data_IF_277165786051
#
_entry.id   IF_277165786051
#
_cell.length_a   1.000
_cell.length_b   1.000
_cell.length_c   1.000
_cell.angle_alpha   90.00
_cell.angle_beta   90.00
_cell.angle_gamma   90.00
#
_symmetry.space_group_name_H-M   'P 1'
#
loop_
_entity.id
_entity.type
_entity.pdbx_description
1 polymer ?
#
# COMPACT_ATOMS: atom_id res chain seq x y z
N UNK A 1 22.85 -0.59 6.01
CA UNK A 1 21.65 -0.21 7.16
C UNK A 1 20.99 0.67 5.41
N UNK A 2 20.11 0.06 5.05
CA UNK A 2 18.94 1.09 4.08
C UNK A 2 17.84 2.11 4.65
N UNK A 3 18.94 3.26 4.37
CA UNK A 3 17.97 4.31 5.16
C UNK A 3 16.57 4.78 4.29
N UNK A 4 15.78 4.73 4.82
CA UNK A 4 14.30 5.01 3.96
C UNK A 4 14.45 6.41 2.77
N UNK A 5 14.93 5.58 1.54
CA UNK A 5 14.18 6.60 0.53
C UNK A 5 13.03 7.46 1.07
N UNK A 6 12.82 8.71 1.01
CA UNK A 6 12.32 9.54 0.92
C UNK A 6 12.17 9.81 -0.62
N UNK A 7 11.19 8.90 -1.08
CA UNK A 7 10.71 9.61 -2.58
C UNK A 7 8.90 9.49 -3.25
N UNK A 8 8.24 9.19 -3.74
CA UNK A 8 7.87 10.35 -4.40
C UNK A 8 6.50 10.85 -4.25
N UNK A 9 5.72 11.51 -3.78
CA UNK A 9 4.13 11.40 -3.31
C UNK A 9 3.18 10.33 -2.65
N UNK A 10 2.99 10.94 -1.30
CA UNK A 10 2.30 10.30 -0.32
C UNK A 10 1.40 9.50 -0.59
N UNK A 11 1.67 7.88 -0.46
CA UNK A 11 0.27 6.92 -1.33
C UNK A 11 -0.79 7.61 -0.83
N UNK A 12 -0.85 7.54 0.39
CA UNK A 12 -2.11 8.34 1.24
C UNK A 12 -2.65 9.14 0.49
N UNK A 13 -2.43 10.19 -0.16
CA UNK A 13 -2.81 11.40 -1.13
C UNK A 13 -3.10 10.79 -2.25
N UNK A 14 -2.75 9.96 -2.93
CA UNK A 14 -3.11 9.93 -4.39
C UNK A 14 -4.84 8.62 -5.03
N UNK A 15 -5.22 9.09 -5.55
CA UNK A 15 -6.59 8.52 -6.47
C UNK A 15 -6.27 6.64 -5.77
N UNK A 16 -7.24 5.87 -6.18
CA UNK A 16 -6.94 4.90 -6.60
C UNK A 16 -6.79 4.53 -8.07
N UNK A 17 -6.91 5.38 -9.07
CA UNK A 17 -6.81 4.96 -10.37
C UNK A 17 -4.71 5.33 -10.43
N UNK A 18 -4.76 6.35 -9.68
CA UNK A 18 -3.21 6.98 -9.91
C UNK A 18 -2.38 5.63 -9.13
N UNK A 19 -2.61 4.96 -8.08
CA UNK A 19 -2.44 4.03 -7.30
C UNK A 19 -2.07 2.85 -8.26
N UNK A 20 -3.29 2.82 -8.41
CA UNK A 20 -3.13 1.24 -9.83
C UNK A 20 -1.95 1.74 -11.26
N UNK A 21 -2.11 3.14 -11.45
CA UNK A 21 -1.15 3.42 -12.72
C UNK A 21 0.47 3.23 -12.27
N UNK A 22 0.64 3.94 -10.75
CA UNK A 22 1.84 3.87 -10.48
C UNK A 22 2.63 2.45 -9.78
N UNK A 23 1.84 1.37 -9.51
CA UNK A 23 1.76 -0.12 -9.26
C UNK A 23 2.18 -0.29 -10.40
N UNK A 24 1.28 -0.25 -11.88
CA UNK A 24 1.19 -0.90 -12.82
C UNK A 24 2.91 0.23 -14.26
N UNK A 25 3.28 1.05 -13.49
CA UNK A 25 4.48 1.72 -13.88
C UNK A 25 5.76 0.92 -13.00
N UNK A 26 5.49 0.36 -11.91
CA UNK A 26 6.52 0.07 -11.21
C UNK A 26 7.15 1.09 -10.25
N UNK A 27 6.54 2.16 -10.58
CA UNK A 27 6.84 3.49 -9.41
C UNK A 27 6.53 2.80 -7.94
N UNK A 28 5.41 2.19 -7.73
CA UNK A 28 5.59 1.98 -6.39
C UNK A 28 4.74 0.32 -6.52
N UNK A 29 5.03 -0.15 -5.16
CA UNK A 29 4.67 -1.64 -5.42
C UNK A 29 3.44 -1.80 -4.13
N UNK A 30 2.55 -2.20 -3.73
CA UNK A 30 1.58 -2.62 -3.49
C UNK A 30 2.03 -2.89 -1.69
N UNK A 31 3.02 -3.56 -1.43
CA UNK A 31 3.27 -3.22 -0.29
C UNK A 31 3.96 -2.18 0.36
N UNK A 32 4.29 -1.04 -0.69
CA UNK A 32 4.59 -0.03 0.34
C UNK A 32 3.33 1.00 0.30
N UNK A 33 2.43 0.44 -0.46
CA UNK A 33 1.27 1.51 -0.65
C UNK A 33 0.13 0.92 0.72
N UNK A 34 0.54 -0.67 1.17
CA UNK A 34 -0.72 -1.26 2.48
C UNK A 34 0.19 -0.46 3.45
N UNK A 35 1.58 -0.45 3.20
CA UNK A 35 2.20 -0.05 4.63
C UNK A 35 2.09 1.20 4.95
N UNK A 36 1.95 2.39 4.11
CA UNK A 36 2.08 3.99 4.48
C UNK A 36 0.02 3.98 4.41
N UNK A 37 -0.64 2.77 4.33
CA UNK A 37 -1.75 3.24 5.01
C UNK A 37 -1.86 3.15 6.14
N UNK A 38 -1.54 1.50 6.62
CA UNK A 38 -1.53 1.31 7.53
C UNK A 38 -0.65 2.38 8.96
N UNK A 39 0.25 2.85 8.81
CA UNK A 39 0.97 4.16 9.21
C UNK A 39 -0.09 5.29 9.47
N UNK A 40 -0.80 5.28 8.10
CA UNK A 40 -1.25 6.78 8.22
C UNK A 40 -3.24 6.08 9.60
N UNK A 41 -2.85 4.90 9.58
CA UNK A 41 -3.92 4.73 10.24
C UNK A 41 -3.77 4.84 11.68
N UNK A 42 -2.44 4.25 12.01
CA UNK A 42 -1.98 4.16 13.75
C UNK A 42 -1.96 5.34 13.57
N UNK A 43 -2.06 6.46 13.09
CA UNK A 43 -1.88 8.04 13.47
C UNK A 43 -3.10 8.46 13.73
N UNK A 44 -4.01 7.84 13.58
CA UNK A 44 -5.68 8.62 12.85
C UNK A 44 -6.62 8.10 13.63
N UNK A 45 -6.62 6.65 14.04
CA UNK A 45 -7.68 5.82 14.63
C UNK A 45 -7.53 6.23 16.28
N UNK A 46 -6.72 6.34 16.83
CA UNK A 46 -6.98 6.72 18.00
C UNK A 46 -7.94 8.18 18.33
N UNK A 47 -7.68 8.67 17.35
CA UNK A 47 -8.96 9.72 17.63
C UNK A 47 -10.29 9.47 16.91
N UNK A 48 -10.30 8.59 15.58
CA UNK A 48 -11.46 8.25 15.03
C UNK A 48 -12.42 7.22 15.47
N UNK A 49 -11.54 6.27 15.83
CA UNK A 49 -12.30 4.99 16.71
C UNK A 49 -12.79 4.18 15.39
N UNK A 50 -12.39 4.40 14.01
CA UNK A 50 -12.66 3.94 12.71
C UNK A 50 -12.29 2.29 12.73
N UNK A 51 -11.00 2.15 13.14
CA UNK A 51 -10.80 1.27 12.73
C UNK A 51 -10.75 -0.40 14.24
N UNK A 52 -11.93 -1.13 14.00
CA UNK A 52 -11.90 -2.12 14.87
C UNK A 52 -10.88 -3.12 15.40
N UNK A 53 -10.75 -3.44 13.98
CA UNK A 53 -9.98 -4.85 13.59
C UNK A 53 -8.66 -4.69 12.98
N UNK A 54 -7.64 -4.84 13.42
CA UNK A 54 -6.37 -4.63 12.86
C UNK A 54 -5.94 -6.07 12.15
N UNK A 55 -5.91 -5.79 10.89
CA UNK A 55 -5.44 -7.31 10.30
C UNK A 55 -4.19 -6.70 9.40
N UNK A 56 -2.99 -6.42 9.84
CA UNK A 56 -2.28 -5.85 9.45
C UNK A 56 -1.28 -6.64 8.28
N UNK A 57 -1.02 -7.81 9.34
CA UNK A 57 0.25 -8.83 8.56
C UNK A 57 -0.86 -9.98 7.77
N UNK A 58 -1.99 -10.11 7.48
CA UNK A 58 -2.89 -10.25 6.35
C UNK A 58 -2.82 -8.94 4.95
N UNK A 59 -2.71 -8.11 5.42
CA UNK A 59 -3.16 -7.30 4.24
C UNK A 59 -1.67 -7.02 3.60
N UNK A 60 -0.34 -6.74 4.47
CA UNK A 60 0.99 -7.06 4.15
C UNK A 60 0.92 -8.44 3.04
N UNK A 61 0.68 -9.80 3.68
CA UNK A 61 0.89 -10.99 2.77
C UNK A 61 0.44 -10.61 1.46
N UNK A 62 -1.00 -10.05 1.58
CA UNK A 62 -2.32 -9.93 0.63
C UNK A 62 -0.99 -8.97 -0.57
N UNK A 63 -1.03 -7.71 -0.54
CA UNK A 63 0.20 -7.03 -1.01
C UNK A 63 1.41 -7.55 -1.70
N UNK A 64 1.92 -8.47 -0.88
CA UNK A 64 3.09 -9.17 -1.51
C UNK A 64 2.53 -10.36 -2.60
N UNK A 65 1.61 -10.94 -2.60
CA UNK A 65 1.14 -11.75 -3.72
C UNK A 65 0.55 -10.69 -4.53
N UNK A 66 -0.05 -9.56 -4.55
CA UNK A 66 -0.33 -9.00 -5.74
C UNK A 66 0.76 -8.13 -6.30
N UNK A 67 2.03 -7.81 -5.94
CA UNK A 67 3.38 -7.51 -6.12
C UNK A 67 4.07 -8.65 -7.01
N UNK A 68 3.85 -10.09 -6.64
CA UNK A 68 4.32 -11.44 -6.96
C UNK A 68 3.44 -11.38 -8.68
N UNK A 69 2.04 -11.23 -8.21
CA UNK A 69 1.13 -11.77 -9.37
C UNK A 69 1.44 -10.46 -10.94
N UNK A 70 1.89 -9.35 -10.07
CA UNK A 70 1.99 -8.16 -11.26
C UNK A 70 3.26 -8.37 -11.87
N UNK A 71 4.07 -8.83 -11.71
CA UNK A 71 5.60 -9.34 -12.02
C UNK A 71 5.06 -10.43 -12.66
N UNK A 72 4.38 -11.09 -12.35
CA UNK A 72 3.97 -12.84 -13.46
C UNK A 72 2.35 -11.92 -14.28
N UNK A 73 2.81 -11.09 -14.84
CA UNK A 73 1.32 -10.08 -15.53
C UNK A 73 0.21 -10.87 -15.52
N UNK A 74 0.20 -11.19 -14.34
CA UNK A 74 -1.19 -11.78 -13.98
C UNK A 74 -2.16 -10.52 -12.90
N UNK A 75 -2.52 -9.28 -13.85
CA UNK A 75 -3.00 -8.06 -13.15
C UNK A 75 -4.51 -8.95 -12.56
N UNK A 76 -4.48 -8.85 -10.88
CA UNK A 76 -5.98 -9.20 -10.36
C UNK A 76 -7.08 -7.37 -10.72
N UNK A 77 -7.67 -7.84 -11.04
CA UNK A 77 -9.09 -6.94 -10.68
C UNK A 77 -8.71 -6.08 -12.03
N UNK A 78 -9.90 -4.94 -12.31
CA UNK A 78 -10.15 -3.65 -13.11
C UNK A 78 -9.07 -2.92 -12.02
#
# INVERSE_FOLDING_TARGET
MIEPSAPPTDPTSLTASELARAIAEHRLTAREVVDAHIARIEQVNPALNAVVVKRWEAARLEADQADVAQRDDRLRGP
#
